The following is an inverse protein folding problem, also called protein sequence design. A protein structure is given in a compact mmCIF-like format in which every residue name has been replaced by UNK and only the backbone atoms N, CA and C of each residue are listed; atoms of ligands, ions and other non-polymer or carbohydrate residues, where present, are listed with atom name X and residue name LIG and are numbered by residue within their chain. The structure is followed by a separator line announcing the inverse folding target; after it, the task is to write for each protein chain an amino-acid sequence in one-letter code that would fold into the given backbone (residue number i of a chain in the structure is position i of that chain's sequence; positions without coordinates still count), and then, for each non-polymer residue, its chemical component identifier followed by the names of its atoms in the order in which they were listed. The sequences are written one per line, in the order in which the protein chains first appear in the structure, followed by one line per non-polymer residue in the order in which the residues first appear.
data_IF_376135155970
#
_entry.id   IF_376135155970
#
_cell.length_a   1.000
_cell.length_b   1.000
_cell.length_c   1.000
_cell.angle_alpha   90.00
_cell.angle_beta   90.00
_cell.angle_gamma   90.00
#
_symmetry.space_group_name_H-M   'P 1'
#
loop_
_entity.id
_entity.type
_entity.pdbx_description
1 polymer ?
#
# COMPACT_ATOMS: atom_id res chain seq x y z
N UNK A 1 -17.34 -22.23 -21.32
CA UNK A 1 -16.46 -23.45 -21.86
C UNK A 1 -15.37 -23.25 -20.99
N UNK A 2 -14.56 -24.03 -20.85
CA UNK A 2 -12.86 -24.33 -19.97
C UNK A 2 -11.99 -23.04 -20.81
N UNK A 3 -12.02 -23.34 -22.08
CA UNK A 3 -11.22 -21.92 -23.32
C UNK A 3 -11.63 -20.41 -22.94
N UNK A 4 -12.85 -20.46 -22.54
CA UNK A 4 -12.92 -18.99 -22.40
C UNK A 4 -12.48 -18.47 -21.43
N UNK A 5 -12.77 -19.73 -19.56
CA UNK A 5 -12.05 -19.38 -18.67
C UNK A 5 -10.62 -18.84 -18.75
N UNK A 6 -10.22 -19.76 -19.35
CA UNK A 6 -8.55 -19.75 -19.91
C UNK A 6 -8.18 -18.44 -20.51
N UNK A 7 -8.86 -17.88 -21.39
CA UNK A 7 -8.58 -16.64 -22.07
C UNK A 7 -9.13 -15.52 -20.59
N UNK A 8 -10.06 -15.76 -19.95
CA UNK A 8 -10.09 -14.22 -19.09
C UNK A 8 -9.06 -14.64 -18.20
N UNK A 9 -8.53 -15.84 -18.04
CA UNK A 9 -7.33 -16.03 -16.36
C UNK A 9 -6.17 -15.07 -17.47
N UNK A 10 -5.49 -15.49 -18.49
CA UNK A 10 -4.84 -14.82 -19.00
C UNK A 10 -4.88 -13.75 -19.40
N UNK A 11 -6.07 -13.06 -19.61
CA UNK A 11 -5.92 -11.56 -19.46
C UNK A 11 -5.69 -11.21 -18.33
N UNK A 12 -6.09 -11.61 -17.54
CA UNK A 12 -6.15 -11.03 -15.73
C UNK A 12 -4.45 -11.00 -15.31
N UNK A 13 -4.44 -11.92 -16.05
CA UNK A 13 -2.57 -12.19 -15.23
C UNK A 13 -1.70 -11.08 -16.19
N UNK A 14 -1.85 -10.94 -17.00
CA UNK A 14 -1.22 -9.80 -18.19
C UNK A 14 -1.69 -8.44 -17.55
N UNK A 15 -3.11 -7.93 -17.06
CA UNK A 15 -3.29 -6.84 -16.82
C UNK A 15 -2.51 -6.67 -15.23
N UNK A 16 -2.90 -7.72 -14.47
CA UNK A 16 -1.97 -7.64 -12.84
C UNK A 16 -0.13 -7.08 -13.75
N UNK A 17 0.40 -7.59 -14.63
CA UNK A 17 1.97 -7.75 -14.89
C UNK A 17 1.99 -6.05 -15.09
N UNK A 18 0.63 -5.18 -15.82
CA UNK A 18 0.71 -3.92 -16.48
C UNK A 18 0.17 -2.71 -14.93
N UNK A 19 0.05 -3.30 -13.85
CA UNK A 19 -0.44 -2.81 -13.01
C UNK A 19 0.59 -2.53 -12.01
N UNK A 20 1.43 -4.18 -11.71
CA UNK A 20 2.79 -4.17 -11.08
C UNK A 20 3.69 -3.62 -11.60
N UNK A 21 4.01 -3.72 -12.83
CA UNK A 21 5.08 -2.76 -13.51
C UNK A 21 4.60 -1.12 -13.58
N UNK A 22 3.73 -0.43 -13.78
CA UNK A 22 2.78 1.23 -13.56
C UNK A 22 3.51 1.51 -11.88
N UNK A 23 3.28 0.71 -10.99
CA UNK A 23 3.69 0.89 -9.43
C UNK A 23 4.89 0.83 -9.75
N UNK A 24 5.68 -0.15 -9.94
CA UNK A 24 6.97 -0.28 -9.84
C UNK A 24 8.00 0.73 -10.51
N UNK A 25 7.78 1.02 -11.71
CA UNK A 25 8.40 2.26 -12.47
C UNK A 25 8.24 3.76 -12.09
N UNK A 26 7.29 4.03 -10.78
CA UNK A 26 7.32 5.39 -10.40
C UNK A 26 6.88 5.17 -8.91
N UNK A 27 8.33 5.82 -8.12
CA UNK A 27 8.38 5.81 -6.91
C UNK A 27 7.49 6.54 -6.05
N UNK A 28 6.66 7.71 -6.52
CA UNK A 28 5.45 8.13 -5.71
C UNK A 28 4.20 7.42 -5.78
N UNK A 29 4.20 6.25 -6.83
CA UNK A 29 3.07 5.68 -7.06
C UNK A 29 3.43 5.05 -5.88
N UNK A 30 4.03 3.97 -6.00
CA UNK A 30 4.79 3.10 -5.13
C UNK A 30 4.51 3.23 -3.42
N UNK A 31 5.02 5.01 -3.61
CA UNK A 31 4.90 4.93 -2.14
C UNK A 31 3.34 5.59 -1.46
N UNK A 32 2.45 5.64 -2.63
CA UNK A 32 1.14 5.93 -2.30
C UNK A 32 0.34 3.75 -2.04
N UNK A 33 0.74 3.22 -2.80
CA UNK A 33 0.36 2.08 -2.90
C UNK A 33 0.80 1.33 -1.43
N UNK A 34 2.13 1.66 -0.84
CA UNK A 34 3.00 1.18 0.27
C UNK A 34 1.53 1.94 1.37
N UNK A 35 1.27 3.14 1.24
CA UNK A 35 0.34 3.97 2.34
C UNK A 35 -1.04 3.76 1.91
N UNK A 36 -1.86 2.96 0.79
CA UNK A 36 -2.38 2.33 1.15
C UNK A 36 -2.87 1.02 1.99
N UNK A 37 -1.76 0.34 1.22
CA UNK A 37 -1.74 -0.81 2.31
C UNK A 37 -2.02 -0.93 3.29
N UNK A 38 -1.05 0.58 4.37
CA UNK A 38 -0.54 0.17 6.10
C UNK A 38 -1.88 1.11 6.09
N UNK A 39 -3.11 1.79 5.52
CA UNK A 39 -4.20 2.53 5.47
C UNK A 39 -5.55 1.14 5.66
N UNK A 40 -5.55 0.33 4.99
CA UNK A 40 -6.56 -1.23 4.52
C UNK A 40 -6.10 -1.84 5.92
N UNK A 41 -4.87 -2.40 5.96
CA UNK A 41 -4.89 -2.72 6.83
C UNK A 41 -5.01 -2.33 8.50
N UNK A 42 -4.86 -0.88 8.66
CA UNK A 42 -5.54 -0.63 9.67
C UNK A 42 -6.82 -0.20 10.42
N UNK A 43 -7.47 0.30 8.98
CA UNK A 43 -9.01 -0.16 8.94
C UNK A 43 -9.68 -1.31 9.05
N UNK A 44 -9.05 -2.17 8.74
CA UNK A 44 -9.50 -3.78 8.81
C UNK A 44 -9.80 -4.38 9.70
N UNK A 45 -8.47 -3.63 10.89
CA UNK A 45 -8.79 -3.84 12.39
C UNK A 45 -9.82 -3.33 13.19
N UNK A 46 -10.50 -2.21 12.67
CA UNK A 46 -11.64 -1.45 13.56
C UNK A 46 -13.13 -1.85 14.07
N UNK A 47 -13.23 -3.12 13.21
CA UNK A 47 -14.16 -4.22 12.81
C UNK A 47 -14.59 -3.90 14.41
N UNK A 48 -15.97 -3.97 14.76
CA UNK A 48 -16.26 -4.26 16.48
C UNK A 48 -16.60 -5.88 16.71
N UNK A 49 -16.55 -6.48 18.05
CA UNK A 49 -16.86 -7.44 18.24
C UNK A 49 -17.57 -8.86 17.80
N UNK A 50 -18.47 -7.78 17.37
CA UNK A 50 -19.70 -8.92 16.54
C UNK A 50 -19.77 -9.24 15.47
N UNK A 51 -18.88 -8.77 14.38
CA UNK A 51 -18.27 -8.89 13.51
C UNK A 51 -16.90 -9.21 12.98
N UNK A 52 -15.90 -10.12 13.89
CA UNK A 52 -14.59 -10.37 14.02
C UNK A 52 -14.82 -11.59 13.44
N UNK A 53 -15.92 -12.04 13.67
CA UNK A 53 -15.87 -13.43 13.15
C UNK A 53 -15.83 -13.73 11.18
N UNK A 54 -16.08 -12.48 10.85
CA UNK A 54 -15.91 -12.12 9.49
C UNK A 54 -14.81 -11.95 9.13
N UNK A 55 -14.52 -10.47 9.74
CA UNK A 55 -13.63 -9.29 9.43
C UNK A 55 -12.47 -9.78 10.55
N UNK A 56 -11.86 -10.81 10.82
CA UNK A 56 -10.19 -12.06 11.22
C UNK A 56 -9.33 -11.14 10.72
N UNK A 57 -8.89 -10.47 11.03
CA UNK A 57 -7.05 -9.89 10.93
C UNK A 57 -5.95 -11.11 10.52
N UNK A 58 -6.29 -11.89 11.87
CA UNK A 58 -5.57 -13.48 11.54
C UNK A 58 -5.57 -14.00 10.22
N UNK A 59 -6.91 -14.18 9.49
CA UNK A 59 -7.21 -14.56 8.38
C UNK A 59 -7.07 -14.07 7.32
N UNK A 60 -6.39 -12.44 7.06
CA UNK A 60 -6.25 -12.11 6.41
C UNK A 60 -5.10 -12.45 5.69
N UNK A 61 -4.76 -12.79 4.25
CA UNK A 61 -3.66 -12.79 3.73
C UNK A 61 -3.28 -11.73 3.23
N UNK A 62 -2.10 -11.24 3.95
CA UNK A 62 -1.57 -9.80 3.70
C UNK A 62 -0.85 -9.52 2.12
N UNK A 63 -0.16 -11.24 1.89
CA UNK A 63 0.68 -11.45 0.06
C UNK A 63 -0.11 -10.49 -1.01
N UNK A 64 -1.64 -11.07 -0.76
CA UNK A 64 -2.71 -10.91 -1.72
C UNK A 64 -2.93 -9.68 -1.30
N UNK A 65 -3.78 -9.03 -0.91
CA UNK A 65 -3.84 -7.43 -0.59
C UNK A 65 -2.86 -6.74 -0.81
N UNK A 66 -1.15 -6.90 -0.76
CA UNK A 66 -0.11 -6.50 -1.12
C UNK A 66 -0.09 -6.23 -2.96
N UNK A 67 -0.40 -7.51 -3.23
CA UNK A 67 -0.12 -7.93 -4.76
C UNK A 67 -1.94 -6.97 -5.31
N UNK A 68 -2.68 -7.15 -4.81
CA UNK A 68 -3.86 -6.15 -5.44
C UNK A 68 -3.55 -4.75 -5.31
N UNK A 69 -2.71 -4.30 -5.03
CA UNK A 69 -2.39 -2.74 -4.99
C UNK A 69 -0.69 -2.86 -5.99
N UNK A 70 -0.38 -3.82 -6.47
CA UNK A 70 0.79 -3.41 -7.15
C UNK A 70 1.75 -3.83 -6.97
N UNK A 71 1.82 -4.08 -5.59
CA UNK A 71 3.29 -4.07 -4.78
C UNK A 71 3.88 -5.31 -4.77
N UNK A 72 4.83 -5.28 -5.18
CA UNK A 72 6.17 -6.66 -5.33
C UNK A 72 6.80 -7.37 -4.31
N UNK A 73 6.73 -6.02 -3.26
CA UNK A 73 7.36 -6.06 -1.96
C UNK A 73 6.70 -7.14 -0.57
N UNK A 74 7.29 -7.36 -0.09
CA UNK A 74 6.45 -8.46 0.97
C UNK A 74 6.21 -7.57 1.81
N UNK A 75 4.60 -8.32 2.40
CA UNK A 75 4.11 -7.11 3.64
C UNK A 75 5.41 -6.78 4.35
N UNK A 76 5.83 -7.72 5.11
CA UNK A 76 7.09 -6.79 5.76
C UNK A 76 7.64 -5.77 5.03
N UNK A 77 8.12 -5.93 4.34
CA UNK A 77 9.07 -4.72 3.77
C UNK A 77 8.06 -3.51 3.55
N UNK A 78 7.44 -3.97 3.30
CA UNK A 78 6.15 -2.55 2.79
C UNK A 78 5.48 -2.16 4.04
N UNK A 79 5.23 -2.36 5.23
CA UNK A 79 4.92 -2.13 6.62
C UNK A 79 6.32 -1.51 7.45
N UNK A 80 7.57 -2.07 7.02
CA UNK A 80 8.46 -1.53 7.89
C UNK A 80 9.38 -0.23 7.25
N UNK A 81 8.85 0.08 6.50
CA UNK A 81 8.58 1.60 5.58
C UNK A 81 9.42 2.63 6.67
N UNK A 82 11.12 2.21 6.41
CA UNK A 82 12.34 3.39 7.22
C UNK A 82 12.00 4.35 6.04
N UNK A 83 11.90 4.41 5.10
CA UNK A 83 11.87 5.63 3.62
C UNK A 83 10.69 6.70 4.05
N UNK A 84 9.78 6.21 4.62
CA UNK A 84 7.98 6.62 4.65
C UNK A 84 8.36 7.66 5.75
N UNK A 85 9.21 7.27 6.96
CA UNK A 85 9.35 7.71 7.82
C UNK A 85 10.05 9.01 8.06
N UNK A 86 11.56 8.43 7.21
CA UNK A 86 12.28 9.62 6.70
C UNK A 86 12.03 10.43 5.63
N UNK A 87 10.63 10.43 4.54
CA UNK A 87 10.64 11.48 3.97
C UNK A 87 9.62 12.24 4.99
N UNK A 88 8.69 11.63 6.00
CA UNK A 88 7.95 12.57 6.26
C UNK A 88 8.66 13.39 7.69
N UNK A 89 9.97 12.68 7.81
CA UNK A 89 10.50 13.43 8.86
C UNK A 89 11.42 14.98 8.57
N UNK A 90 11.96 14.59 7.16
CA UNK A 90 12.24 15.52 6.25
C UNK A 90 11.40 16.86 5.76
N UNK A 91 10.27 16.48 5.33
CA UNK A 91 8.93 17.56 5.13
C UNK A 91 8.80 17.99 6.42
N UNK A 92 8.89 17.16 7.70
CA UNK A 92 8.19 17.91 8.69
C UNK A 92 9.91 19.08 9.07
N UNK A 93 10.73 18.89 9.06
CA UNK A 93 11.68 19.57 9.09
C UNK A 93 11.61 21.07 8.36
N UNK A 94 11.63 20.89 6.95
CA UNK A 94 11.69 21.97 5.99
C UNK A 94 10.16 22.63 6.74
N UNK A 95 9.32 22.33 7.01
CA UNK A 95 7.98 22.79 7.19
C UNK A 95 8.36 23.70 8.78
N UNK A 96 8.95 23.22 9.57
CA UNK A 96 9.68 24.02 10.87
C UNK A 96 10.54 24.83 10.16
N UNK A 97 11.59 24.88 10.19
CA UNK A 97 12.57 25.82 9.45
C UNK A 97 11.70 27.09 8.97
N UNK A 98 10.73 26.96 8.27
CA UNK A 98 10.11 27.80 7.13
C UNK A 98 9.67 28.75 8.36
N UNK A 99 8.70 28.06 8.57
CA UNK A 99 8.06 28.83 9.91
C UNK A 99 8.56 29.45 11.03
N UNK A 100 9.68 28.90 11.11
CA UNK A 100 11.07 29.92 12.09
C UNK A 100 11.70 30.38 11.22
N UNK A 101 11.96 30.71 10.02
CA UNK A 101 12.16 32.13 9.52
C UNK A 101 11.26 32.81 9.16
N UNK A 102 10.13 33.12 8.58
CA UNK A 102 8.75 33.96 8.97
C UNK A 102 8.61 34.38 9.85
N UNK A 103 9.11 33.76 11.42
CA UNK A 103 8.90 34.35 12.77
C UNK A 103 10.20 35.73 13.17
N UNK A 104 11.31 35.41 12.70
CA UNK A 104 12.53 36.29 12.49
C UNK A 104 12.86 37.14 11.94
N UNK A 105 11.77 37.62 10.89
CA UNK A 105 11.88 38.59 10.00
C UNK A 105 10.55 39.12 10.41
#
# INVERSE_FOLDING_TARGET
TAAAMAEVEAAAVEWQGVCEETVGCDDKLKGMAAAAFSAFTRAYTTHGGAERGVFNVRALHLGHLAKSLGLLETPARIVSGKKAKEAKAAAKAEAREARERAAKG
#
